data_IF_044970835268
#
_entry.id   IF_044970835268
#
_cell.length_a   1.000
_cell.length_b   1.000
_cell.length_c   1.000
_cell.angle_alpha   90.00
_cell.angle_beta   90.00
_cell.angle_gamma   90.00
#
_symmetry.space_group_name_H-M   'P 1'
#
loop_
_entity.id
_entity.type
_entity.pdbx_description
1 polymer ?
#
# COMPACT_ATOMS: atom_id res chain seq x y z
N UNK A 1 15.47 13.41 -8.59
CA UNK A 1 14.14 14.57 -7.96
C UNK A 1 13.19 13.06 -7.98
N UNK A 2 12.56 13.45 -9.45
CA UNK A 2 11.49 12.49 -9.94
C UNK A 2 11.08 11.65 -9.41
N UNK A 3 11.93 10.35 -9.78
CA UNK A 3 12.12 8.97 -8.88
C UNK A 3 12.39 9.14 -7.76
N UNK A 4 13.26 9.93 -6.60
CA UNK A 4 13.53 10.20 -5.39
C UNK A 4 11.89 10.57 -4.73
N UNK A 5 11.25 11.98 -5.37
CA UNK A 5 9.92 11.72 -4.78
C UNK A 5 8.77 10.58 -5.10
N UNK A 6 9.20 9.87 -6.08
CA UNK A 6 8.04 8.45 -6.20
C UNK A 6 8.67 7.59 -5.15
N UNK A 7 9.39 7.25 -4.88
CA UNK A 7 10.08 6.44 -3.51
C UNK A 7 9.66 6.92 -2.17
N UNK A 8 9.48 7.92 -1.89
CA UNK A 8 8.98 8.74 -0.78
C UNK A 8 7.86 8.55 -0.76
N UNK A 9 7.56 8.45 -1.98
CA UNK A 9 5.34 8.83 -1.87
C UNK A 9 5.01 7.07 -1.70
N UNK A 10 5.78 6.18 -1.92
CA UNK A 10 5.49 5.22 -1.91
C UNK A 10 5.60 4.80 -0.37
N UNK A 11 6.92 5.02 0.27
CA UNK A 11 7.01 4.86 1.89
C UNK A 11 5.71 5.54 2.72
N UNK A 12 5.61 6.66 2.40
CA UNK A 12 4.81 7.91 2.93
C UNK A 12 3.33 6.66 3.20
N UNK A 13 3.15 6.11 1.71
CA UNK A 13 1.48 5.54 1.43
C UNK A 13 1.67 4.15 2.46
N UNK A 14 2.95 3.29 1.84
CA UNK A 14 2.85 2.07 3.34
C UNK A 14 3.14 1.83 5.09
N UNK A 15 3.49 3.34 5.07
CA UNK A 15 3.81 3.22 6.66
C UNK A 15 2.76 4.31 7.50
N UNK A 16 2.48 4.22 8.37
CA UNK A 16 1.61 5.18 8.98
C UNK A 16 2.58 6.96 9.06
N UNK A 17 1.87 7.52 8.26
CA UNK A 17 2.00 8.54 7.99
C UNK A 17 0.63 9.60 7.76
N UNK A 18 0.50 10.83 7.82
CA UNK A 18 -0.60 11.34 8.31
C UNK A 18 -1.14 11.70 6.72
N UNK A 19 -2.39 12.36 6.63
CA UNK A 19 -2.85 12.53 4.76
C UNK A 19 -2.05 14.07 4.51
N UNK A 20 -1.80 14.79 5.19
CA UNK A 20 -1.35 16.69 4.83
C UNK A 20 0.44 15.78 4.23
N UNK A 21 1.41 15.30 4.76
CA UNK A 21 2.15 14.44 4.53
C UNK A 21 2.59 13.71 3.42
N UNK A 22 1.49 12.98 3.18
CA UNK A 22 0.80 12.35 2.00
C UNK A 22 0.54 13.40 0.49
N UNK A 23 -0.62 14.23 0.98
CA UNK A 23 -0.88 15.12 -0.18
C UNK A 23 0.33 15.78 -0.52
N UNK A 24 1.23 16.68 0.40
CA UNK A 24 2.15 17.04 0.00
C UNK A 24 2.94 16.97 -0.78
N UNK A 25 3.48 15.21 -0.41
CA UNK A 25 4.41 14.71 -1.69
C UNK A 25 4.10 14.73 -2.89
N UNK A 26 2.54 14.50 -3.12
CA UNK A 26 1.45 13.74 -3.89
C UNK A 26 1.69 15.33 -4.49
N UNK A 27 1.44 16.79 -4.15
CA UNK A 27 1.43 17.95 -4.97
C UNK A 27 2.89 17.92 -5.27
N UNK A 28 3.68 18.06 -4.98
CA UNK A 28 5.62 17.74 -5.09
C UNK A 28 5.41 16.64 -6.50
N UNK A 29 5.19 15.92 -6.17
CA UNK A 29 4.90 14.48 -7.54
C UNK A 29 4.36 15.24 -8.75
N UNK A 30 3.61 15.60 -8.95
CA UNK A 30 2.52 16.30 -9.59
C UNK A 30 3.57 17.53 -10.66
N UNK A 31 3.90 18.36 -9.95
CA UNK A 31 4.97 19.31 -9.88
C UNK A 31 6.13 19.66 -10.77
N UNK A 32 6.79 18.25 -10.38
CA UNK A 32 7.97 17.47 -10.85
C UNK A 32 7.50 16.59 -12.15
N UNK A 33 6.50 15.89 -12.26
CA UNK A 33 6.15 15.27 -13.63
C UNK A 33 5.71 16.55 -14.20
N UNK A 34 5.12 17.10 -14.20
CA UNK A 34 4.71 17.99 -14.84
C UNK A 34 5.85 19.02 -15.54
N UNK A 35 6.99 19.43 -14.79
CA UNK A 35 7.84 20.14 -15.51
C UNK A 35 9.12 19.27 -16.32
N UNK A 36 8.69 17.82 -15.87
CA UNK A 36 9.41 16.46 -16.98
C UNK A 36 9.30 16.43 -18.27
N UNK A 37 7.32 16.41 -18.49
CA UNK A 37 6.93 16.26 -19.30
C UNK A 37 6.56 17.60 -20.66
N UNK A 38 6.86 18.62 -19.81
CA UNK A 38 7.30 19.99 -20.56
C UNK A 38 8.39 19.97 -21.27
N UNK A 39 9.97 19.42 -20.61
CA UNK A 39 11.16 19.52 -21.21
C UNK A 39 11.48 18.45 -22.00
N UNK A 40 10.41 17.06 -21.94
CA UNK A 40 11.26 15.66 -22.54
C UNK A 40 10.26 14.95 -23.10
N UNK A 41 8.84 15.61 -23.13
CA UNK A 41 7.40 14.84 -23.33
C UNK A 41 7.41 13.56 -22.64
N UNK A 42 6.50 12.33 -22.89
CA UNK A 42 6.16 11.54 -21.99
C UNK A 42 6.96 10.39 -21.62
N UNK A 43 7.27 10.05 -20.49
CA UNK A 43 8.53 9.48 -19.61
C UNK A 43 8.35 7.70 -20.73
N UNK A 44 6.76 7.64 -20.45
CA UNK A 44 7.02 6.15 -21.60
C UNK A 44 7.55 6.10 -23.59
N UNK A 45 7.92 7.54 -23.49
CA UNK A 45 8.16 8.01 -24.95
C UNK A 45 9.46 6.93 -25.49
N UNK A 46 10.12 6.49 -26.70
CA UNK A 46 10.80 5.72 -26.97
C UNK A 46 12.31 6.72 -26.73
N UNK A 47 12.53 7.67 -26.92
CA UNK A 47 13.54 8.42 -26.36
C UNK A 47 13.75 8.64 -25.06
N UNK A 48 12.57 8.32 -24.01
CA UNK A 48 13.37 8.74 -22.82
C UNK A 48 13.56 7.05 -22.22
N UNK A 49 12.87 5.81 -23.25
CA UNK A 49 13.00 4.76 -22.96
C UNK A 49 14.49 4.36 -23.17
N UNK A 50 15.11 4.94 -24.32
CA UNK A 50 16.58 4.97 -24.08
C UNK A 50 17.34 5.48 -23.04
N UNK A 51 17.40 6.57 -23.14
CA UNK A 51 18.19 7.40 -22.31
C UNK A 51 18.12 7.04 -20.79
N UNK A 52 16.56 6.14 -20.37
CA UNK A 52 16.61 5.51 -19.16
C UNK A 52 17.34 3.91 -18.90
N UNK A 53 17.45 3.54 -20.07
CA UNK A 53 17.84 1.61 -20.37
C UNK A 53 18.67 1.24 -19.29
N UNK A 54 19.59 2.02 -18.57
CA UNK A 54 20.18 1.09 -17.46
C UNK A 54 19.60 1.63 -16.27
N UNK A 55 18.78 2.47 -15.65
CA UNK A 55 17.88 2.88 -14.54
C UNK A 55 16.79 1.98 -14.19
N UNK A 56 17.29 1.29 -13.25
CA UNK A 56 16.46 0.09 -12.53
C UNK A 56 15.26 0.91 -11.85
N UNK A 57 14.81 1.80 -11.67
CA UNK A 57 13.72 2.18 -11.48
C UNK A 57 12.80 3.17 -12.72
N UNK A 58 13.19 2.83 -14.17
CA UNK A 58 12.50 3.44 -15.23
C UNK A 58 11.08 3.16 -15.54
N UNK A 59 11.11 1.81 -14.87
CA UNK A 59 9.54 1.11 -14.99
C UNK A 59 8.29 1.36 -14.27
N UNK A 60 9.20 1.87 -12.86
CA UNK A 60 8.25 2.48 -12.31
C UNK A 60 7.71 4.07 -12.69
N UNK A 61 8.46 4.46 -12.96
CA UNK A 61 8.19 5.82 -13.23
C UNK A 61 7.19 5.64 -14.69
N UNK A 62 7.56 4.52 -15.57
CA UNK A 62 6.89 4.51 -16.58
C UNK A 62 5.24 4.21 -15.63
N UNK A 63 4.98 3.68 -14.35
CA UNK A 63 3.99 3.72 -14.10
C UNK A 63 3.13 5.22 -13.82
N UNK A 64 3.95 6.31 -13.67
CA UNK A 64 3.07 7.65 -13.47
C UNK A 64 2.28 7.82 -14.53
N UNK A 65 2.43 7.00 -15.79
CA UNK A 65 1.41 7.63 -17.15
C UNK A 65 0.35 6.47 -17.39
N UNK A 66 -0.86 6.52 -17.06
CA UNK A 66 -1.65 5.84 -17.88
C UNK A 66 -2.07 6.21 -19.87
N UNK A 67 -1.61 5.33 -20.24
CA UNK A 67 -1.34 5.50 -22.12
C UNK A 67 -2.83 5.02 -22.42
N UNK A 68 -3.39 5.85 -23.57
CA UNK A 68 -3.99 5.18 -24.45
C UNK A 68 -4.31 3.77 -24.70
N UNK A 69 -5.54 3.48 -25.25
CA UNK A 69 -5.43 2.06 -25.53
C UNK A 69 -5.47 1.97 -26.42
N UNK A 70 -6.02 2.45 -27.75
CA UNK A 70 -6.10 2.44 -29.19
C UNK A 70 -4.43 3.07 -29.37
N UNK A 71 -3.77 4.21 -28.94
CA UNK A 71 -2.35 4.73 -29.50
C UNK A 71 -1.22 4.91 -28.07
N UNK A 72 -0.81 3.70 -28.01
CA UNK A 72 0.16 3.72 -26.75
C UNK A 72 0.78 5.22 -26.74
N UNK A 73 1.15 5.90 -27.73
CA UNK A 73 2.22 6.90 -27.80
C UNK A 73 1.47 8.10 -26.93
N UNK A 74 -0.03 8.43 -26.97
CA UNK A 74 -0.56 9.23 -26.22
C UNK A 74 -0.99 8.99 -24.60
N UNK A 75 -0.66 9.85 -24.08
CA UNK A 75 -0.98 10.11 -22.55
C UNK A 75 -3.16 9.78 -22.54
N UNK A 76 -3.46 9.11 -21.53
CA UNK A 76 -4.73 8.71 -21.45
C UNK A 76 -4.85 9.97 -20.12
N UNK A 77 -4.04 9.45 -18.97
CA UNK A 77 -4.37 10.39 -17.89
C UNK A 77 -3.08 10.39 -16.75
N UNK A 78 -3.03 10.61 -15.98
CA UNK A 78 -1.77 10.08 -14.32
C UNK A 78 -2.40 9.07 -13.77
N UNK A 79 -1.75 8.48 -13.20
CA UNK A 79 -1.69 7.25 -12.40
C UNK A 79 -2.59 7.80 -10.85
N UNK A 80 -3.37 7.14 -10.44
CA UNK A 80 -4.16 7.56 -9.11
C UNK A 80 -2.86 8.04 -8.07
N UNK A 81 -2.30 7.44 -7.66
CA UNK A 81 -0.97 8.51 -6.66
C UNK A 81 -0.77 9.43 -6.63
N UNK A 82 -1.32 10.41 -7.85
CA UNK A 82 -0.66 11.10 -7.73
C UNK A 82 -1.77 12.10 -7.13
N UNK A 83 -3.13 11.66 -6.78
CA UNK A 83 -4.39 12.27 -6.09
C UNK A 83 -5.06 11.39 -5.09
N UNK A 84 -4.48 10.57 -4.79
CA UNK A 84 -5.18 9.57 -4.15
C UNK A 84 -4.01 8.57 -3.44
N UNK A 85 -4.21 7.83 -2.24
CA UNK A 85 -3.50 6.87 -1.63
C UNK A 85 -3.91 5.35 -2.86
N UNK A 86 -3.07 5.12 -2.86
CA UNK A 86 -2.71 3.92 -4.16
C UNK A 86 -2.57 2.42 -3.09
N UNK A 87 -1.59 2.77 -1.89
CA UNK A 87 -1.25 1.79 -1.07
C UNK A 87 -2.07 2.00 0.14
N UNK A 88 -2.95 0.62 0.55
CA UNK A 88 -3.48 0.40 1.52
C UNK A 88 -2.35 0.02 2.57
N UNK A 89 -2.55 1.12 3.90
CA UNK A 89 -1.71 0.79 5.15
C UNK A 89 -2.51 -0.71 5.72
N UNK A 90 -1.44 -1.38 6.11
CA UNK A 90 -1.60 -2.52 7.03
C UNK A 90 -2.13 -2.24 8.44
N UNK A 91 -3.24 -1.96 7.96
CA UNK A 91 -3.84 -1.61 9.55
C UNK A 91 -4.34 -2.75 10.39
N UNK A 92 -3.45 -3.62 11.20
CA UNK A 92 -3.67 -4.55 12.13
C UNK A 92 -4.95 -4.17 13.05
N UNK A 93 -5.68 -4.59 13.03
CA UNK A 93 -6.97 -5.02 13.64
C UNK A 93 -6.47 -4.39 15.02
N UNK A 94 -7.05 -3.85 15.58
CA UNK A 94 -6.31 -3.69 17.37
C UNK A 94 -7.77 -3.72 18.58
N UNK A 95 -9.03 -4.06 17.69
CA UNK A 95 -9.78 -4.48 18.64
C UNK A 95 -10.87 -5.58 18.30
N UNK A 96 -11.68 -6.17 18.68
CA UNK A 96 -12.75 -7.01 18.10
C UNK A 96 -13.49 -7.78 19.17
N UNK A 97 -14.87 -7.82 19.34
CA UNK A 97 -15.91 -7.63 20.06
C UNK A 97 -16.26 -9.29 20.41
N UNK A 98 -15.66 -10.58 19.54
CA UNK A 98 -15.91 -12.00 19.92
C UNK A 98 -14.70 -12.60 19.62
N UNK A 99 -14.87 -13.39 20.44
CA UNK A 99 -13.67 -14.33 20.15
C UNK A 99 -13.52 -15.28 19.12
N UNK A 100 -14.20 -15.38 18.21
CA UNK A 100 -14.59 -15.89 16.55
C UNK A 100 -13.81 -14.87 15.84
N UNK A 101 -13.69 -13.88 16.08
CA UNK A 101 -13.02 -12.94 15.09
C UNK A 101 -11.79 -12.95 15.49
N UNK A 102 -11.22 -13.17 16.94
CA UNK A 102 -10.22 -13.13 17.55
C UNK A 102 -9.23 -14.04 16.92
N UNK A 103 -10.08 -14.92 16.63
CA UNK A 103 -9.56 -16.32 15.86
C UNK A 103 -9.19 -16.47 14.69
N UNK A 104 -9.77 -16.00 14.25
CA UNK A 104 -9.63 -15.82 12.70
C UNK A 104 -8.52 -14.61 11.98
N UNK A 105 -8.73 -13.51 13.04
CA UNK A 105 -6.96 -13.01 12.93
C UNK A 105 -5.71 -13.63 13.29
N UNK A 106 -5.77 -14.39 14.75
CA UNK A 106 -4.76 -14.84 15.12
C UNK A 106 -4.03 -16.25 13.97
N UNK A 107 -5.21 -17.24 13.27
CA UNK A 107 -4.78 -17.98 12.37
C UNK A 107 -4.24 -16.71 11.22
N UNK A 108 -4.96 -15.97 10.60
CA UNK A 108 -4.84 -14.56 9.64
C UNK A 108 -3.40 -14.07 9.74
N UNK A 109 -2.75 -13.84 10.98
CA UNK A 109 -1.70 -13.23 11.40
C UNK A 109 -0.42 -13.72 12.12
N UNK A 110 -1.10 -14.74 12.84
CA UNK A 110 0.51 -15.76 13.53
C UNK A 110 0.40 -16.82 12.92
N UNK A 111 -0.52 -17.49 11.72
CA UNK A 111 -0.49 -18.93 11.06
C UNK A 111 -0.48 -19.89 12.90
N UNK A 112 -1.35 -19.54 13.91
CA UNK A 112 -1.77 -20.50 15.21
C UNK A 112 -2.76 -19.94 15.62
N UNK A 113 -3.15 -20.48 16.77
CA UNK A 113 -4.55 -19.90 17.76
C UNK A 113 -3.62 -19.40 18.79
N UNK A 114 -3.26 -18.23 18.84
CA UNK A 114 -2.86 -17.22 19.95
C UNK A 114 -3.11 -16.81 21.31
N UNK A 115 -3.12 -17.07 22.20
CA UNK A 115 -4.43 -16.85 23.36
C UNK A 115 -3.92 -15.73 23.60
N UNK A 116 -2.37 -15.49 23.78
CA UNK A 116 -2.55 -13.90 24.51
C UNK A 116 -3.09 -12.63 23.15
N UNK A 117 -2.69 -13.21 21.85
CA UNK A 117 -2.88 -12.51 20.98
C UNK A 117 -4.51 -12.04 20.85
N UNK A 118 -5.03 -12.99 21.19
CA UNK A 118 -6.80 -13.01 21.16
C UNK A 118 -7.27 -12.22 22.37
N UNK A 119 -6.84 -12.29 23.41
CA UNK A 119 -6.94 -11.55 24.59
C UNK A 119 -6.95 -10.00 24.12
N UNK A 120 -5.81 -9.69 24.40
CA UNK A 120 -5.39 -8.23 23.67
C UNK A 120 -6.52 -7.90 22.99
N UNK A 121 -6.69 -8.68 21.62
CA UNK A 121 -7.98 -8.05 20.68
C UNK A 121 -8.93 -7.70 21.38
N UNK A 122 -10.07 -8.76 22.27
CA UNK A 122 -10.66 -9.01 22.72
C UNK A 122 -10.96 -8.08 24.00
N UNK A 123 -10.19 -8.10 24.58
CA UNK A 123 -9.99 -7.40 26.26
C UNK A 123 -10.51 -8.60 27.21
N UNK A 124 -11.10 -9.94 26.88
CA UNK A 124 -11.30 -11.26 27.12
C UNK A 124 -9.75 -11.91 28.52
N UNK A 125 -10.66 -12.72 29.00
CA UNK A 125 -9.78 -13.41 29.65
C UNK A 125 -9.47 -14.58 28.82
N UNK A 126 -8.32 -15.44 28.42
CA UNK A 126 -8.46 -16.84 27.94
C UNK A 126 -9.32 -17.77 28.15
N UNK A 127 -10.23 -17.96 29.58
CA UNK A 127 -10.58 -18.50 29.69
C UNK A 127 -12.04 -18.66 29.29
N UNK A 128 -12.69 -17.25 29.36
CA UNK A 128 -13.78 -16.96 28.55
C UNK A 128 -13.75 -16.87 27.03
N UNK A 129 -12.07 -16.52 26.46
CA UNK A 129 -12.29 -16.65 25.35
C UNK A 129 -11.95 -18.98 24.90
N UNK A 130 -11.71 -19.87 25.50
CA UNK A 130 -11.78 -21.23 25.43
C UNK A 130 -13.67 -21.52 25.38
N UNK A 131 -14.24 -20.42 26.59
CA UNK A 131 -15.78 -20.95 26.48
C UNK A 131 -16.17 -20.68 25.34
N UNK A 132 -16.05 -19.34 24.50
CA UNK A 132 -16.90 -19.22 23.90
C UNK A 132 -16.07 -19.53 22.41
N UNK A 133 -15.10 -19.79 22.67
CA UNK A 133 -14.65 -21.15 21.00
C UNK A 133 -14.66 -22.87 21.38
N UNK A 134 -15.55 -23.05 22.02
CA UNK A 134 -15.66 -24.94 22.80
C UNK A 134 -16.57 -25.50 21.16
N UNK A 135 -15.72 -26.24 20.94
CA UNK A 135 -16.09 -27.15 19.95
C UNK A 135 -15.47 -26.64 18.64
N UNK A 136 -14.78 -25.24 18.58
CA UNK A 136 -14.51 -25.27 17.48
C UNK A 136 -12.32 -24.78 17.34
N UNK A 137 -12.31 -24.57 19.03
CA UNK A 137 -10.77 -25.34 19.27
C UNK A 137 -10.97 -26.12 20.01
N UNK A 138 -9.27 -27.10 19.57
CA UNK A 138 -9.25 -28.33 20.28
C UNK A 138 -7.56 -27.92 20.93
N UNK A 139 -7.57 -28.20 21.82
CA UNK A 139 -6.09 -27.95 22.76
C UNK A 139 -5.36 -29.91 21.97
N UNK A 140 -4.40 -29.59 21.55
CA UNK A 140 -3.13 -30.56 20.90
C UNK A 140 -2.17 -30.83 22.13
N UNK A 141 -2.32 -32.72 22.53
CA UNK A 141 -2.21 -33.09 23.75
C UNK A 141 -0.53 -33.34 23.83
#
# INVERSE_FOLDING_TARGET
ELRDCVHRLIDLQMWESDDISIRAEQQKLNRLYDRFTEKYGLINSRGNALAFADDSSYYLLCSLEVLDDEDKTKLKGKADMFTKRTIRQRQSVTSVDTAAEALALSIGEKARVDMAYMSQLTGKSEDDIIDELNGVIFLDP
#
